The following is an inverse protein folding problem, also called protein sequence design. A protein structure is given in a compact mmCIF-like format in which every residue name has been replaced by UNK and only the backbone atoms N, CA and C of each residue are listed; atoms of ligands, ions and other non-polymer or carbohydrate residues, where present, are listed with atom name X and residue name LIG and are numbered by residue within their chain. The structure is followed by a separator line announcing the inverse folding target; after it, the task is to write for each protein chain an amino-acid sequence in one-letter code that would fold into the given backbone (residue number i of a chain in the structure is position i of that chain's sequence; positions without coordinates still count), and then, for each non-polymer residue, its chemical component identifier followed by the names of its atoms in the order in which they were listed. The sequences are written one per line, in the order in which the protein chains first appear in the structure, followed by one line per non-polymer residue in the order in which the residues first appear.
data_IF_841015755797
#
_entry.id   IF_841015755797
#
_cell.length_a   1.000
_cell.length_b   1.000
_cell.length_c   1.000
_cell.angle_alpha   90.00
_cell.angle_beta   90.00
_cell.angle_gamma   90.00
#
_symmetry.space_group_name_H-M   'P 1'
#
loop_
_entity.id
_entity.type
_entity.pdbx_description
1 polymer ?
#
# COMPACT_ATOMS: atom_id res chain seq x y z
N UNK A 1 -95.81 -20.70 14.58
CA UNK A 1 -95.99 -19.68 13.31
C UNK A 1 -95.48 -18.45 13.61
N UNK A 2 -94.65 -18.23 12.38
CA UNK A 2 -94.57 -16.67 12.06
C UNK A 2 -94.44 -15.58 12.88
N UNK A 3 -93.36 -14.73 12.56
CA UNK A 3 -92.47 -14.01 11.90
C UNK A 3 -90.78 -13.95 11.77
N UNK A 4 -90.02 -14.15 10.98
CA UNK A 4 -88.98 -13.91 10.41
C UNK A 4 -88.86 -12.77 10.53
N UNK A 5 -88.12 -11.63 10.66
CA UNK A 5 -87.77 -10.05 10.06
C UNK A 5 -86.45 -10.27 9.52
N UNK A 6 -86.20 -9.81 8.79
CA UNK A 6 -84.41 -9.85 8.30
C UNK A 6 -84.21 -8.45 8.39
N UNK A 7 -83.71 -7.47 8.90
CA UNK A 7 -83.33 -6.16 9.28
C UNK A 7 -81.45 -6.57 8.85
N UNK A 8 -80.89 -6.39 7.78
CA UNK A 8 -79.86 -6.46 7.41
C UNK A 8 -79.11 -5.08 6.18
N UNK A 9 -78.81 -4.56 6.62
CA UNK A 9 -78.59 -3.40 5.39
C UNK A 9 -78.73 -2.14 5.49
N UNK A 10 -78.04 -1.11 6.74
CA UNK A 10 -78.28 0.12 6.60
C UNK A 10 -77.26 0.94 7.13
N UNK A 11 -75.66 -0.12 7.81
CA UNK A 11 -75.14 0.81 8.70
C UNK A 11 -73.60 0.74 8.18
N UNK A 12 -73.52 0.28 6.99
CA UNK A 12 -72.20 0.50 6.41
C UNK A 12 -71.10 1.30 5.59
N UNK A 13 -72.58 2.19 4.97
CA UNK A 13 -72.73 3.59 3.96
C UNK A 13 -71.82 4.73 4.73
N UNK A 14 -72.55 5.15 5.75
CA UNK A 14 -72.50 6.22 6.89
C UNK A 14 -71.14 5.81 7.30
N UNK A 15 -70.30 4.97 7.16
CA UNK A 15 -68.92 4.84 7.57
C UNK A 15 -67.92 5.12 6.57
N UNK A 16 -67.72 5.29 5.38
CA UNK A 16 -66.62 5.40 4.17
C UNK A 16 -66.85 7.19 4.48
N UNK A 17 -68.71 7.50 4.37
CA UNK A 17 -68.47 9.07 3.73
C UNK A 17 -67.83 9.57 5.28
N UNK A 18 -67.93 9.25 6.46
CA UNK A 18 -67.31 9.85 7.48
C UNK A 18 -65.49 10.05 7.07
N UNK A 19 -64.71 9.04 6.72
CA UNK A 19 -63.67 8.61 6.66
C UNK A 19 -63.26 9.68 5.00
N UNK A 20 -64.31 9.68 4.25
CA UNK A 20 -63.93 10.63 3.11
C UNK A 20 -64.10 12.04 4.00
N UNK A 21 -64.93 12.15 4.64
CA UNK A 21 -65.40 14.09 5.25
C UNK A 21 -63.58 14.29 6.13
N UNK A 22 -63.22 13.23 7.09
CA UNK A 22 -62.13 13.32 7.55
C UNK A 22 -60.99 13.17 6.90
N UNK A 23 -60.88 12.76 5.67
CA UNK A 23 -59.68 12.75 4.60
C UNK A 23 -60.07 14.53 4.36
N UNK A 24 -60.76 14.94 3.63
CA UNK A 24 -61.31 16.43 3.18
C UNK A 24 -60.93 17.31 4.33
N UNK A 25 -61.03 17.12 5.53
CA UNK A 25 -60.84 18.06 6.12
C UNK A 25 -59.28 17.90 6.92
N UNK A 26 -58.41 16.78 6.45
CA UNK A 26 -57.21 16.55 6.78
C UNK A 26 -56.62 16.28 7.88
N UNK A 27 -57.54 15.69 8.65
CA UNK A 27 -57.43 14.75 10.13
C UNK A 27 -56.89 13.47 9.33
N UNK A 28 -56.79 12.97 8.18
CA UNK A 28 -56.26 11.64 8.14
C UNK A 28 -55.04 12.02 6.84
N UNK A 29 -54.06 11.86 6.94
CA UNK A 29 -53.20 12.00 5.50
C UNK A 29 -53.54 10.39 4.62
N UNK A 30 -53.13 10.37 3.75
CA UNK A 30 -53.06 9.00 2.82
C UNK A 30 -51.72 8.78 3.49
N UNK A 31 -51.84 7.44 3.88
CA UNK A 31 -50.33 6.58 4.34
C UNK A 31 -50.66 5.78 5.38
N UNK A 32 -49.91 4.44 5.61
CA UNK A 32 -50.01 3.65 6.99
C UNK A 32 -48.87 4.16 8.05
N UNK A 33 -48.70 5.64 8.14
CA UNK A 33 -47.94 6.61 8.84
C UNK A 33 -48.63 7.30 10.10
N UNK A 34 -48.72 6.57 11.54
CA UNK A 34 -49.19 6.98 12.40
C UNK A 34 -48.06 8.04 12.93
N UNK A 35 -48.47 9.32 13.11
CA UNK A 35 -47.08 10.33 13.29
C UNK A 35 -47.03 10.07 14.42
N UNK A 36 -46.09 9.22 15.20
CA UNK A 36 -45.90 8.74 16.43
C UNK A 36 -45.39 10.69 17.29
N UNK A 37 -46.09 11.03 18.17
CA UNK A 37 -45.53 11.93 18.07
C UNK A 37 -43.98 12.17 19.24
N UNK A 38 -43.12 12.66 18.55
CA UNK A 38 -41.79 13.02 19.23
C UNK A 38 -41.92 12.70 21.04
N UNK A 39 -41.82 11.75 21.73
CA UNK A 39 -41.73 12.33 23.17
C UNK A 39 -40.25 12.61 23.55
N UNK A 40 -40.42 13.80 23.64
CA UNK A 40 -38.85 14.81 23.99
C UNK A 40 -38.43 14.19 25.51
N UNK A 41 -37.91 13.62 25.33
CA UNK A 41 -37.25 12.55 26.77
C UNK A 41 -36.70 14.02 27.26
N UNK A 42 -37.45 14.69 28.51
CA UNK A 42 -36.54 15.48 29.56
C UNK A 42 -35.60 14.68 30.60
N UNK A 43 -34.14 15.07 30.04
CA UNK A 43 -33.51 14.65 31.05
C UNK A 43 -33.78 15.43 32.60
N UNK A 44 -33.92 14.74 33.77
CA UNK A 44 -33.42 15.60 34.48
C UNK A 44 -31.91 15.14 35.36
N UNK A 45 -31.28 16.51 35.49
CA UNK A 45 -29.78 15.98 35.87
C UNK A 45 -29.75 16.53 37.66
N UNK A 46 -30.02 15.47 38.78
CA UNK A 46 -30.01 15.64 39.60
C UNK A 46 -29.07 15.37 40.22
N UNK A 47 -28.03 16.31 40.49
CA UNK A 47 -26.50 16.45 41.06
C UNK A 47 -26.62 15.68 42.66
N UNK A 48 -27.48 15.92 43.24
CA UNK A 48 -27.69 15.75 44.92
C UNK A 48 -27.49 13.97 44.72
N UNK A 49 -28.64 13.57 44.07
CA UNK A 49 -28.84 11.94 43.94
C UNK A 49 -27.49 11.28 43.57
N UNK A 50 -27.13 11.79 42.00
CA UNK A 50 -25.55 11.09 41.57
C UNK A 50 -24.62 10.98 42.43
N UNK A 51 -24.07 12.37 43.64
CA UNK A 51 -23.35 12.39 44.06
C UNK A 51 -23.69 11.39 45.50
N UNK A 52 -24.88 11.41 45.83
CA UNK A 52 -25.17 9.73 46.98
C UNK A 52 -24.56 8.73 46.54
N UNK A 53 -25.07 8.82 44.78
CA UNK A 53 -24.92 6.92 44.38
C UNK A 53 -23.72 6.59 44.25
N UNK A 54 -22.68 8.09 43.46
CA UNK A 54 -21.19 7.86 44.17
C UNK A 54 -20.92 7.15 44.84
N UNK A 55 -21.06 7.94 46.47
CA UNK A 55 -20.64 7.43 47.46
C UNK A 55 -20.85 6.22 48.07
N UNK A 56 -21.72 5.84 47.43
CA UNK A 56 -22.74 4.08 47.88
C UNK A 56 -21.29 3.18 47.19
N UNK A 57 -21.69 3.72 45.67
CA UNK A 57 -21.13 2.79 45.01
C UNK A 57 -19.17 2.62 45.08
N UNK A 58 -18.47 3.67 45.74
CA UNK A 58 -17.36 4.21 45.54
C UNK A 58 -16.43 2.88 46.43
N UNK A 59 -15.86 1.99 45.78
CA UNK A 59 -15.00 1.50 46.53
C UNK A 59 -13.65 2.50 47.63
N UNK A 60 -13.30 1.72 48.43
CA UNK A 60 -11.93 2.95 49.31
C UNK A 60 -10.92 1.73 49.55
N UNK A 61 -10.57 1.18 48.56
CA UNK A 61 -9.38 0.05 48.03
C UNK A 61 -8.19 0.80 48.00
N UNK A 62 -7.13 0.36 48.60
CA UNK A 62 -5.40 0.70 48.08
C UNK A 62 -5.50 0.91 46.88
N UNK A 63 -4.84 1.92 45.88
CA UNK A 63 -4.65 2.45 44.61
C UNK A 63 -3.87 0.97 44.00
N UNK A 64 -3.26 0.01 44.47
CA UNK A 64 -2.39 -1.25 43.94
C UNK A 64 -3.82 -2.11 43.45
N UNK A 65 -4.64 -2.41 44.49
CA UNK A 65 -5.87 -2.76 43.75
C UNK A 65 -6.48 -2.65 42.63
N UNK A 66 -6.62 -1.28 42.42
CA UNK A 66 -7.59 -0.65 41.13
C UNK A 66 -6.68 -0.31 39.65
N UNK A 67 -5.63 0.16 40.03
CA UNK A 67 -4.72 0.21 39.11
C UNK A 67 -4.98 1.62 38.35
N UNK A 68 -6.11 2.33 38.73
CA UNK A 68 -6.83 3.11 37.92
C UNK A 68 -6.15 4.80 37.67
N UNK A 69 -5.76 4.60 36.49
CA UNK A 69 -5.25 6.38 35.96
C UNK A 69 -6.02 7.26 35.36
N UNK A 70 -6.27 8.51 35.75
CA UNK A 70 -7.18 9.66 34.86
C UNK A 70 -5.91 10.48 34.27
N UNK A 71 -5.62 10.01 32.90
CA UNK A 71 -4.25 11.02 32.75
C UNK A 71 -4.65 12.30 31.27
N UNK A 72 -4.27 12.98 31.29
CA UNK A 72 -4.13 13.82 30.33
C UNK A 72 -3.56 13.15 28.68
N UNK A 73 -3.31 13.92 27.94
CA UNK A 73 -2.37 13.35 26.62
C UNK A 73 -1.21 13.67 26.80
N UNK A 74 -0.40 12.76 26.87
CA UNK A 74 0.93 12.63 26.64
C UNK A 74 1.65 13.73 26.20
N UNK A 75 2.66 14.74 26.97
CA UNK A 75 3.52 15.62 26.12
C UNK A 75 3.98 15.07 24.40
N UNK A 76 3.91 15.79 23.81
CA UNK A 76 4.21 15.79 22.40
C UNK A 76 5.97 16.01 22.22
N UNK A 77 6.56 14.72 22.24
CA UNK A 77 8.22 15.15 21.73
C UNK A 77 8.90 16.55 21.57
N UNK A 78 9.76 17.36 21.99
CA UNK A 78 9.96 18.67 21.51
C UNK A 78 9.65 18.70 19.98
N UNK A 79 10.75 18.20 18.81
CA UNK A 79 11.02 17.65 17.79
C UNK A 79 9.33 17.84 16.97
N UNK A 80 8.82 16.83 17.47
CA UNK A 80 7.61 16.20 16.75
C UNK A 80 6.60 17.83 17.10
N UNK A 81 6.63 18.04 18.11
CA UNK A 81 5.75 19.78 18.45
C UNK A 81 5.97 20.49 17.16
N UNK A 82 7.76 20.81 16.89
CA UNK A 82 8.19 21.80 16.15
C UNK A 82 7.54 21.34 14.70
N UNK A 83 7.86 20.05 13.72
CA UNK A 83 7.54 19.62 13.20
C UNK A 83 6.02 19.92 12.94
N UNK A 84 5.05 19.47 13.49
CA UNK A 84 3.30 20.01 13.79
C UNK A 84 3.12 21.26 13.80
N UNK A 85 4.01 22.60 14.47
CA UNK A 85 3.65 23.42 14.47
C UNK A 85 4.22 24.01 13.01
N UNK A 86 5.56 24.20 12.06
CA UNK A 86 5.93 24.32 11.25
C UNK A 86 5.10 23.70 10.25
N UNK A 87 4.32 22.96 10.71
CA UNK A 87 3.10 21.81 8.74
C UNK A 87 2.07 23.04 9.04
N UNK A 88 1.47 23.03 10.43
CA UNK A 88 0.35 23.92 10.37
C UNK A 88 0.32 25.12 10.46
N UNK A 89 1.71 26.08 10.52
CA UNK A 89 1.97 27.62 9.96
C UNK A 89 2.08 27.38 8.33
N UNK A 90 2.44 26.12 7.44
CA UNK A 90 2.48 26.57 6.19
C UNK A 90 1.05 26.25 5.80
N UNK A 91 0.64 25.24 6.19
CA UNK A 91 -0.90 25.00 5.79
C UNK A 91 -1.75 26.50 6.44
N UNK A 92 -1.51 27.53 7.18
CA UNK A 92 -2.14 28.39 7.45
C UNK A 92 -1.70 29.66 6.39
N UNK A 93 -0.38 29.73 5.97
CA UNK A 93 -0.18 30.58 5.09
C UNK A 93 -0.84 30.08 3.44
N UNK A 94 -0.58 28.41 3.34
CA UNK A 94 -1.67 28.45 2.09
C UNK A 94 -3.15 28.85 2.46
N UNK A 95 -3.62 28.45 3.59
CA UNK A 95 -5.26 28.88 3.47
C UNK A 95 -5.06 30.76 3.52
N UNK A 96 -4.24 31.17 3.99
CA UNK A 96 -4.66 33.01 4.50
C UNK A 96 -4.21 33.43 2.28
N UNK A 97 -3.21 32.85 1.59
CA UNK A 97 -3.15 33.14 0.25
C UNK A 97 -4.17 32.15 -0.41
N UNK A 98 -5.15 31.53 -0.31
CA UNK A 98 -5.74 30.91 -0.93
C UNK A 98 -7.48 31.57 -0.83
N UNK A 99 -7.35 32.73 -1.48
CA UNK A 99 -9.12 33.51 -1.70
C UNK A 99 -10.27 33.04 -2.53
N UNK A 100 -10.92 31.95 -1.48
CA UNK A 100 -11.66 30.55 -2.20
C UNK A 100 -12.50 29.98 -0.62
N UNK A 101 -13.87 29.61 -1.26
CA UNK A 101 -14.82 29.00 -0.36
C UNK A 101 -14.09 27.84 0.35
N UNK A 102 -13.95 28.01 1.60
CA UNK A 102 -13.75 27.09 2.72
C UNK A 102 -14.61 25.81 2.42
N UNK A 103 -14.51 24.83 2.12
CA UNK A 103 -14.86 24.14 1.83
C UNK A 103 -14.38 22.87 3.84
N UNK A 104 -15.32 22.59 4.46
CA UNK A 104 -15.02 22.34 5.94
C UNK A 104 -14.80 21.12 4.92
N UNK A 105 -12.92 20.66 5.01
CA UNK A 105 -12.11 19.03 5.12
C UNK A 105 -12.85 18.54 5.99
N UNK A 106 -13.12 17.39 6.35
CA UNK A 106 -13.40 16.74 7.11
C UNK A 106 -12.51 15.45 7.78
N UNK A 107 -11.09 16.01 7.28
CA UNK A 107 -10.24 15.13 7.71
C UNK A 107 -9.27 16.45 8.27
N UNK A 108 -9.53 17.48 9.16
CA UNK A 108 -9.20 18.16 9.83
C UNK A 108 -9.65 18.20 10.88
N UNK A 109 -11.31 17.71 11.43
CA UNK A 109 -11.40 17.15 12.82
C UNK A 109 -11.03 16.18 13.11
N UNK A 110 -10.69 16.30 14.39
CA UNK A 110 -10.19 14.98 15.19
C UNK A 110 -11.18 14.21 15.19
N UNK A 111 -12.63 14.41 15.30
CA UNK A 111 -13.67 13.35 15.75
C UNK A 111 -13.91 12.52 14.16
N UNK A 112 -13.84 13.16 13.20
CA UNK A 112 -13.89 12.51 11.98
C UNK A 112 -12.83 11.88 11.35
N UNK A 113 -11.44 12.73 11.76
CA UNK A 113 -9.93 11.88 11.12
C UNK A 113 -9.58 10.78 12.08
N UNK A 114 -10.14 9.52 11.80
CA UNK A 114 -9.68 8.71 12.65
C UNK A 114 -8.17 8.53 12.70
N UNK A 115 -7.16 8.85 12.21
CA UNK A 115 -5.44 8.70 12.22
C UNK A 115 -5.07 9.64 13.61
N UNK A 116 -5.85 10.85 13.44
CA UNK A 116 -6.08 11.92 14.52
C UNK A 116 -6.78 11.47 16.00
N UNK A 117 -7.81 11.14 15.90
CA UNK A 117 -8.09 10.14 17.39
C UNK A 117 -7.25 9.17 17.67
N UNK A 118 -7.42 7.93 16.72
CA UNK A 118 -6.12 7.01 17.36
C UNK A 118 -4.81 7.99 18.04
N UNK A 119 -4.19 8.57 17.30
CA UNK A 119 -2.67 8.80 17.68
C UNK A 119 -3.35 9.71 19.39
N UNK A 120 -4.71 10.39 19.21
CA UNK A 120 -4.70 10.97 21.11
C UNK A 120 -4.77 9.45 21.79
N UNK A 121 -5.53 8.89 21.53
CA UNK A 121 -6.12 7.50 22.40
C UNK A 121 -4.60 7.00 22.89
N UNK A 122 -3.90 6.82 21.79
CA UNK A 122 -2.38 5.82 22.07
C UNK A 122 -1.44 7.21 22.93
N UNK A 123 -1.67 8.59 22.67
CA UNK A 123 -0.86 8.85 23.86
C UNK A 123 -1.19 9.14 25.12
N UNK A 124 -2.34 9.16 24.91
CA UNK A 124 -3.49 9.41 26.30
C UNK A 124 -2.87 7.58 27.48
N UNK A 125 -3.35 6.70 26.66
CA UNK A 125 -2.57 5.66 27.00
C UNK A 125 -1.20 5.52 27.50
N UNK A 126 -0.24 6.16 26.80
CA UNK A 126 1.46 6.16 26.99
C UNK A 126 1.48 7.08 28.11
N UNK A 127 0.80 8.60 28.29
CA UNK A 127 0.97 8.80 29.86
C UNK A 127 0.58 8.14 30.49
N UNK A 128 -0.76 7.32 30.68
CA UNK A 128 -0.88 6.23 31.78
C UNK A 128 0.12 5.67 32.40
N UNK A 129 0.64 4.55 30.97
CA UNK A 129 1.48 3.72 31.51
C UNK A 129 2.99 4.64 31.91
N UNK A 130 3.35 5.06 31.43
CA UNK A 130 4.43 5.83 32.29
C UNK A 130 4.31 6.75 34.26
N UNK A 131 3.55 7.00 33.77
CA UNK A 131 3.05 7.40 34.90
C UNK A 131 2.39 6.02 36.09
N UNK A 132 1.77 5.34 35.59
CA UNK A 132 1.59 3.81 36.19
C UNK A 132 2.93 3.07 36.79
N UNK A 133 3.32 3.19 35.86
CA UNK A 133 4.99 2.26 35.96
C UNK A 133 5.98 3.15 36.97
N UNK A 134 5.90 4.09 37.28
CA UNK A 134 6.43 5.14 38.48
C UNK A 134 5.66 4.69 39.57
N UNK A 135 4.77 4.68 39.69
CA UNK A 135 3.61 4.41 40.87
C UNK A 135 4.75 3.22 41.25
N UNK A 136 4.15 1.68 40.46
CA UNK A 136 4.46 0.69 40.71
C UNK A 136 6.09 0.04 41.07
N UNK A 137 6.82 1.04 40.23
CA UNK A 137 8.09 1.15 40.76
C UNK A 137 8.21 1.59 42.49
N UNK A 138 7.64 2.13 42.60
CA UNK A 138 7.96 2.98 44.21
C UNK A 138 7.56 2.11 45.12
N UNK A 139 6.22 0.85 44.74
CA UNK A 139 6.02 0.65 45.33
C UNK A 139 7.10 -1.07 45.24
N UNK A 140 8.00 -0.86 44.50
CA UNK A 140 8.48 -2.52 44.40
C UNK A 140 8.07 -3.42 43.32
N UNK A 141 6.68 -3.10 43.08
CA UNK A 141 6.25 -4.32 42.04
C UNK A 141 6.99 -3.93 40.87
N UNK A 142 7.49 -5.98 40.37
CA UNK A 142 7.61 -6.11 39.06
C UNK A 142 7.05 -5.50 38.21
N UNK A 143 6.92 -5.36 36.80
CA UNK A 143 6.42 -4.58 35.75
C UNK A 143 6.19 -5.53 34.39
N UNK A 144 7.64 -5.54 34.10
CA UNK A 144 8.24 -6.50 32.89
C UNK A 144 8.03 -7.79 33.28
N UNK A 145 6.67 -8.51 31.98
CA UNK A 145 7.08 -9.89 31.58
C UNK A 145 8.23 -10.42 31.27
N UNK A 146 9.12 -11.97 31.77
CA UNK A 146 9.93 -12.34 31.32
C UNK A 146 9.85 -12.89 30.09
N UNK A 147 10.79 -13.01 29.20
CA UNK A 147 10.77 -13.63 28.36
C UNK A 147 10.70 -15.24 28.36
N UNK A 148 11.20 -15.61 29.28
CA UNK A 148 11.28 -17.54 30.13
C UNK A 148 9.57 -17.92 31.01
N UNK A 149 9.16 -17.05 30.93
CA UNK A 149 7.67 -16.86 31.41
C UNK A 149 6.41 -17.22 30.96
N UNK A 150 6.22 -18.57 30.20
CA UNK A 150 5.71 -19.28 29.32
C UNK A 150 3.73 -19.42 30.12
N UNK A 151 3.31 -18.42 30.23
CA UNK A 151 1.95 -18.18 30.81
C UNK A 151 0.60 -17.97 29.46
N UNK A 152 -0.72 -18.42 30.06
CA UNK A 152 -1.52 -18.05 28.99
C UNK A 152 -2.13 -17.18 28.27
N UNK A 153 -1.11 -16.55 27.24
CA UNK A 153 -1.45 -15.29 26.76
C UNK A 153 -2.71 -15.16 25.97
N UNK A 154 -3.56 -13.57 25.92
CA UNK A 154 -4.85 -13.32 25.22
C UNK A 154 -5.14 -13.60 23.87
N UNK A 155 -3.95 -14.15 22.88
CA UNK A 155 -4.45 -14.65 21.59
C UNK A 155 -3.22 -16.30 21.28
N UNK A 156 -3.41 -16.98 21.03
CA UNK A 156 -2.91 -18.04 20.20
C UNK A 156 -1.39 -17.88 19.99
N UNK A 157 -0.70 -18.43 19.94
CA UNK A 157 0.84 -18.54 19.42
C UNK A 157 0.57 -18.79 17.30
N UNK A 158 -0.48 -20.00 17.37
CA UNK A 158 -0.87 -19.80 15.95
C UNK A 158 -1.37 -18.52 15.15
N UNK A 159 -2.56 -18.03 16.33
CA UNK A 159 -3.16 -17.00 15.91
C UNK A 159 -1.50 -16.20 15.20
N UNK A 160 -0.80 -15.45 16.20
CA UNK A 160 0.18 -14.74 15.87
C UNK A 160 1.12 -15.23 14.89
N UNK A 161 1.44 -16.25 14.64
CA UNK A 161 2.04 -16.81 13.33
C UNK A 161 1.31 -16.38 12.02
N UNK A 162 0.16 -16.45 11.94
CA UNK A 162 -0.38 -15.82 11.09
C UNK A 162 -0.74 -14.41 10.58
N UNK A 163 -0.66 -13.50 11.97
CA UNK A 163 0.01 -12.16 11.97
C UNK A 163 1.07 -11.99 11.27
N UNK A 164 2.21 -12.55 11.87
CA UNK A 164 3.21 -12.29 11.44
C UNK A 164 3.56 -12.71 10.06
N UNK A 165 3.32 -13.62 9.65
CA UNK A 165 3.17 -13.85 8.34
C UNK A 165 2.89 -12.46 7.24
N UNK A 166 1.49 -12.63 7.42
CA UNK A 166 1.06 -11.11 6.90
C UNK A 166 1.65 -10.34 6.82
N UNK A 167 2.30 -9.70 7.63
CA UNK A 167 3.24 -8.61 8.03
C UNK A 167 4.59 -8.90 7.31
N UNK A 168 5.25 -9.63 7.23
CA UNK A 168 6.11 -10.12 6.23
C UNK A 168 6.08 -10.12 4.83
N UNK A 169 4.93 -10.78 4.36
CA UNK A 169 4.16 -10.97 3.41
C UNK A 169 3.61 -9.60 2.78
N UNK A 170 3.99 -8.12 3.40
CA UNK A 170 3.66 -6.97 2.99
C UNK A 170 4.68 -6.04 3.06
N UNK A 171 6.01 -6.57 3.77
CA UNK A 171 6.98 -5.81 3.82
C UNK A 171 7.82 -6.19 2.48
N UNK A 172 7.55 -7.48 2.22
CA UNK A 172 7.76 -8.41 1.09
C UNK A 172 7.36 -7.58 -0.33
N UNK A 173 6.03 -7.39 -0.50
CA UNK A 173 5.50 -6.89 -1.25
C UNK A 173 5.66 -5.32 -1.41
N UNK A 174 5.98 -4.48 -0.72
CA UNK A 174 6.65 -3.06 -0.09
C UNK A 174 7.75 -2.82 -1.19
N UNK A 175 8.44 -3.54 -0.40
CA UNK A 175 10.15 -3.91 -0.63
C UNK A 175 10.41 -4.13 -2.08
N UNK A 176 9.58 -4.59 -2.95
CA UNK A 176 9.71 -5.46 -3.95
C UNK A 176 9.27 -4.34 -5.00
N UNK A 177 7.79 -3.58 -4.89
CA UNK A 177 7.61 -2.15 -5.47
C UNK A 177 8.78 -1.22 -5.75
N UNK A 178 9.47 -0.94 -4.25
CA UNK A 178 10.27 0.07 -4.26
C UNK A 178 11.83 -0.80 -4.94
N UNK A 179 12.10 -1.42 -4.82
CA UNK A 179 13.46 -2.40 -5.87
C UNK A 179 12.91 -2.29 -7.57
N UNK A 180 11.35 -2.33 -7.62
CA UNK A 180 10.99 -2.26 -9.01
C UNK A 180 11.19 -0.63 -10.06
N UNK A 181 10.59 0.16 -8.77
CA UNK A 181 10.84 1.56 -9.39
C UNK A 181 12.32 1.70 -10.11
N UNK A 182 12.71 1.52 -9.21
CA UNK A 182 14.49 2.48 -9.97
C UNK A 182 15.07 1.76 -11.04
N UNK A 183 14.75 0.49 -11.04
CA UNK A 183 15.23 -0.86 -12.28
C UNK A 183 14.45 -0.45 -13.22
N UNK A 184 13.38 0.23 -13.21
CA UNK A 184 12.67 0.85 -14.29
C UNK A 184 13.01 1.99 -14.81
N UNK A 185 13.54 3.14 -14.00
CA UNK A 185 14.03 4.60 -14.69
C UNK A 185 16.00 3.67 -14.89
N UNK A 186 16.86 2.84 -14.29
CA UNK A 186 17.66 2.74 -14.76
C UNK A 186 17.75 2.43 -16.30
N UNK A 187 16.06 0.76 -16.62
CA UNK A 187 16.27 0.76 -17.52
C UNK A 187 15.80 1.64 -18.63
N UNK A 188 15.52 2.75 -18.62
CA UNK A 188 14.90 3.85 -19.61
C UNK A 188 15.97 5.26 -19.85
N UNK A 189 17.12 5.14 -18.64
CA UNK A 189 18.29 6.12 -18.79
C UNK A 189 19.20 4.85 -19.53
N UNK A 190 18.94 3.68 -19.39
CA UNK A 190 20.23 2.93 -20.28
C UNK A 190 19.80 2.74 -21.64
N UNK A 191 18.52 2.49 -21.80
CA UNK A 191 18.15 2.85 -23.32
C UNK A 191 18.66 4.36 -23.94
N UNK A 192 18.38 5.44 -23.16
CA UNK A 192 18.67 7.16 -24.00
C UNK A 192 20.23 6.84 -24.17
N UNK A 193 20.73 6.61 -23.07
CA UNK A 193 22.31 6.18 -23.18
C UNK A 193 22.92 5.17 -24.44
N UNK A 194 22.03 4.10 -24.34
CA UNK A 194 22.44 3.44 -25.82
C UNK A 194 21.93 4.06 -27.13
N UNK A 195 21.11 4.71 -27.20
CA UNK A 195 20.98 6.18 -28.19
C UNK A 195 21.81 7.35 -28.67
N UNK A 196 21.60 7.66 -27.74
CA UNK A 196 23.03 8.75 -27.09
C UNK A 196 24.04 8.31 -27.59
N UNK A 197 25.25 7.58 -27.00
CA UNK A 197 26.16 6.91 -27.93
C UNK A 197 26.27 6.81 -28.85
N UNK A 198 24.94 5.85 -30.02
CA UNK A 198 24.86 5.51 -31.64
C UNK A 198 24.79 6.84 -31.68
N UNK A 199 24.40 7.87 -31.88
CA UNK A 199 24.38 9.91 -32.41
C UNK A 199 25.38 9.87 -32.15
N UNK A 200 26.01 10.41 -31.08
CA UNK A 200 27.52 10.78 -30.94
C UNK A 200 28.78 9.99 -31.66
N UNK A 201 28.64 8.88 -31.86
CA UNK A 201 29.90 7.81 -32.51
C UNK A 201 29.65 8.29 -34.16
N UNK A 202 28.13 8.32 -34.57
CA UNK A 202 27.88 8.58 -35.75
C UNK A 202 28.45 9.96 -36.31
N UNK A 203 27.81 11.36 -35.32
CA UNK A 203 28.68 12.96 -34.81
C UNK A 203 30.14 12.22 -35.27
N UNK A 204 30.81 11.46 -34.12
CA UNK A 204 32.01 11.71 -34.41
C UNK A 204 32.46 11.49 -35.90
N UNK A 205 32.21 10.41 -36.51
CA UNK A 205 32.34 9.57 -37.77
C UNK A 205 32.07 10.66 -38.75
N UNK A 206 31.07 11.35 -38.77
CA UNK A 206 30.81 12.45 -39.38
C UNK A 206 31.66 13.91 -39.37
N UNK A 207 32.27 14.37 -38.13
CA UNK A 207 33.18 14.84 -38.02
C UNK A 207 34.25 14.51 -38.67
N UNK A 208 34.63 13.68 -38.55
CA UNK A 208 35.88 12.93 -38.88
C UNK A 208 35.90 13.30 -40.17
N UNK A 209 34.77 12.65 -40.99
CA UNK A 209 34.92 12.51 -42.59
C UNK A 209 34.88 13.91 -43.05
N UNK A 210 33.91 14.82 -42.68
CA UNK A 210 33.42 16.11 -43.08
C UNK A 210 34.92 16.42 -43.98
N UNK A 211 36.28 16.81 -43.02
CA UNK A 211 37.33 17.52 -43.81
C UNK A 211 37.50 16.90 -44.44
N UNK A 212 37.67 15.50 -44.43
CA UNK A 212 38.01 14.45 -45.77
C UNK A 212 37.91 15.03 -47.00
N UNK A 213 36.21 14.69 -46.88
CA UNK A 213 35.21 14.74 -47.74
C UNK A 213 35.90 16.45 -48.72
N UNK A 214 35.98 17.54 -47.82
CA UNK A 214 36.09 18.82 -48.06
C UNK A 214 37.45 19.00 -49.03
N UNK A 215 38.31 18.35 -48.39
CA UNK A 215 39.86 18.14 -49.11
C UNK A 215 39.61 17.01 -50.83
N UNK A 216 39.21 15.93 -50.31
CA UNK A 216 38.49 15.31 -51.63
C UNK A 216 37.76 15.71 -52.89
N UNK A 217 37.01 17.16 -52.48
CA UNK A 217 36.15 17.98 -53.18
C UNK A 217 36.93 18.99 -53.57
N UNK A 218 38.42 19.34 -53.29
CA UNK A 218 39.77 20.27 -53.81
C UNK A 218 39.09 21.78 -53.09
N UNK A 219 38.34 21.91 -52.30
CA UNK A 219 37.64 23.12 -51.41
C UNK A 219 38.81 23.56 -50.07
N UNK A 220 39.51 23.06 -49.59
CA UNK A 220 40.54 23.47 -48.54
C UNK A 220 41.97 22.43 -49.42
N UNK A 221 43.22 22.87 -48.79
CA UNK A 221 44.53 22.10 -49.07
C UNK A 221 45.25 22.80 -47.74
N UNK A 222 44.62 22.87 -46.50
CA UNK A 222 45.15 22.93 -45.26
C UNK A 222 44.75 21.50 -44.77
N UNK A 223 45.68 20.75 -44.88
CA UNK A 223 45.48 19.30 -43.98
C UNK A 223 45.79 19.40 -42.26
N UNK A 224 45.46 20.45 -41.79
CA UNK A 224 45.30 20.84 -40.05
C UNK A 224 44.88 20.07 -39.33
N UNK A 225 43.77 19.21 -40.23
CA UNK A 225 42.97 18.59 -39.07
C UNK A 225 43.86 16.69 -38.75
N UNK A 226 44.98 16.98 -39.77
CA UNK A 226 45.68 15.52 -39.30
C UNK A 226 46.88 15.62 -38.43
N UNK A 227 47.18 17.27 -37.68
CA UNK A 227 48.55 17.77 -36.93
C UNK A 227 47.64 17.68 -35.49
N UNK A 228 46.51 17.78 -35.40
CA UNK A 228 45.95 17.96 -33.96
C UNK A 228 46.08 16.30 -33.23
N UNK A 229 46.18 15.12 -33.62
CA UNK A 229 46.72 14.18 -33.32
C UNK A 229 48.22 13.97 -33.01
N UNK A 230 49.34 14.84 -33.56
CA UNK A 230 50.29 14.85 -32.97
C UNK A 230 50.75 15.43 -32.15
N UNK A 231 50.20 16.39 -31.10
CA UNK A 231 50.58 17.39 -30.33
C UNK A 231 50.42 16.81 -28.49
N UNK A 232 50.10 15.20 -28.19
CA UNK A 232 50.35 14.73 -26.91
C UNK A 232 51.11 13.13 -27.43
N UNK A 233 52.30 12.98 -27.29
CA UNK A 233 53.57 12.26 -27.00
C UNK A 233 53.46 12.48 -25.62
N UNK A 234 52.94 11.68 -25.01
CA UNK A 234 52.92 11.25 -23.07
C UNK A 234 53.19 9.40 -23.62
N UNK A 235 54.59 9.65 -23.51
CA UNK A 235 54.81 7.54 -23.50
C UNK A 235 54.07 7.71 -22.16
N UNK A 236 53.50 6.42 -22.75
CA UNK A 236 52.10 5.81 -21.46
C UNK A 236 52.18 4.32 -21.91
N UNK A 237 52.61 3.10 -22.16
CA UNK A 237 51.94 1.75 -22.11
C UNK A 237 51.36 1.38 -23.22
N UNK A 238 51.98 0.19 -23.80
CA UNK A 238 50.63 -0.34 -25.02
C UNK A 238 49.37 -0.33 -24.74
N UNK A 239 48.77 0.08 -25.73
CA UNK A 239 46.84 -0.54 -25.51
C UNK A 239 47.19 -2.39 -25.92
N UNK A 240 47.12 -2.73 -24.20
CA UNK A 240 47.07 -3.94 -24.49
C UNK A 240 45.16 -4.17 -24.43
N UNK A 241 44.92 -4.56 -25.64
CA UNK A 241 43.37 -5.06 -25.68
C UNK A 241 43.57 -5.58 -24.64
N UNK A 242 42.47 -5.23 -23.94
CA UNK A 242 41.81 -6.13 -22.58
C UNK A 242 41.03 -6.86 -23.34
N UNK A 243 41.43 -8.27 -23.60
CA UNK A 243 40.21 -8.90 -24.49
C UNK A 243 39.42 -9.25 -23.01
N UNK A 244 37.99 -9.22 -23.06
CA UNK A 244 36.97 -9.66 -22.24
C UNK A 244 37.43 -10.45 -21.24
N UNK A 245 37.74 -10.23 -20.24
CA UNK A 245 37.77 -11.68 -19.42
C UNK A 245 36.48 -13.16 -19.34
N UNK A 246 35.12 -12.56 -20.21
CA UNK A 246 34.36 -13.43 -21.07
C UNK A 246 35.08 -14.10 -22.44
N UNK A 247 35.86 -13.63 -22.72
CA UNK A 247 36.54 -14.22 -23.86
C UNK A 247 37.74 -14.72 -23.48
N UNK A 248 38.40 -14.23 -22.59
CA UNK A 248 39.83 -15.25 -22.37
C UNK A 248 39.24 -16.83 -21.65
N UNK A 249 38.04 -16.53 -20.24
CA UNK A 249 37.18 -18.17 -20.32
C UNK A 249 36.55 -18.91 -21.40
N UNK A 250 36.55 -18.67 -22.33
CA UNK A 250 36.29 -19.18 -23.98
C UNK A 250 37.14 -19.64 -24.53
N UNK A 251 38.82 -18.60 -24.86
CA UNK A 251 39.77 -18.91 -25.18
C UNK A 251 40.63 -20.41 -24.37
N UNK A 252 40.20 -20.04 -22.91
CA UNK A 252 40.89 -21.17 -22.08
C UNK A 252 40.08 -22.06 -22.43
N UNK A 253 38.89 -22.18 -22.61
CA UNK A 253 38.15 -23.59 -22.47
C UNK A 253 38.25 -24.70 -23.89
N UNK A 254 38.03 -23.27 -24.87
CA UNK A 254 37.89 -23.77 -26.68
C UNK A 254 39.20 -23.92 -27.03
N UNK A 255 39.99 -22.85 -26.62
CA UNK A 255 41.01 -22.78 -27.52
C UNK A 255 40.66 -21.51 -28.71
N UNK A 256 42.04 -20.86 -29.21
CA UNK A 256 41.83 -20.15 -30.03
C UNK A 256 42.84 -20.60 -31.61
N UNK A 257 42.19 -21.50 -32.18
CA UNK A 257 42.09 -21.77 -33.82
C UNK A 257 42.92 -23.40 -33.77
N UNK A 258 43.34 -24.18 -32.60
CA UNK A 258 44.20 -25.16 -32.34
C UNK A 258 43.35 -26.81 -32.19
N UNK A 259 44.58 -27.59 -32.11
CA UNK A 259 44.31 -28.87 -31.43
C UNK A 259 42.35 -29.08 -30.90
N UNK A 260 42.13 -28.09 -30.59
CA UNK A 260 40.79 -28.56 -29.43
C UNK A 260 39.21 -27.83 -30.37
N UNK A 261 39.71 -27.71 -31.96
CA UNK A 261 38.72 -27.17 -32.75
C UNK A 261 37.35 -27.55 -32.79
N UNK A 262 37.12 -29.16 -32.20
CA UNK A 262 36.03 -29.98 -32.05
C UNK A 262 35.27 -29.78 -31.06
N UNK A 263 35.85 -29.50 -30.09
CA UNK A 263 35.15 -28.92 -28.36
C UNK A 263 33.91 -28.32 -28.32
N UNK A 264 33.54 -27.69 -29.17
CA UNK A 264 32.40 -27.09 -29.38
C UNK A 264 31.38 -27.82 -30.15
N UNK A 265 31.67 -29.27 -30.90
CA UNK A 265 30.90 -29.95 -31.13
C UNK A 265 29.89 -31.08 -29.95
N UNK A 266 28.89 -30.95 -30.23
CA UNK A 266 27.71 -32.01 -29.17
C UNK A 266 28.54 -33.69 -29.59
N UNK A 267 28.94 -34.09 -28.48
CA UNK A 267 29.30 -35.34 -28.54
C UNK A 267 28.08 -36.26 -27.97
N UNK A 268 28.33 -37.78 -28.54
CA UNK A 268 26.51 -38.71 -28.26
C UNK A 268 26.64 -38.74 -26.92
N UNK A 269 27.80 -38.46 -26.15
CA UNK A 269 27.30 -38.60 -24.07
C UNK A 269 26.67 -37.14 -24.11
N UNK A 270 27.06 -35.94 -24.59
CA UNK A 270 26.27 -34.72 -24.21
C UNK A 270 25.27 -34.25 -25.21
N UNK A 271 25.08 -35.35 -25.65
CA UNK A 271 23.73 -35.12 -25.83
C UNK A 271 22.13 -35.82 -25.55
N UNK A 272 22.41 -36.59 -24.54
CA UNK A 272 21.49 -37.41 -23.51
C UNK A 272 21.85 -36.76 -21.80
N UNK A 273 23.31 -35.78 -21.47
CA UNK A 273 23.15 -35.68 -20.32
C UNK A 273 22.86 -33.64 -20.28
N UNK A 274 21.42 -34.34 -19.42
CA UNK A 274 20.48 -33.16 -18.93
C UNK A 274 20.19 -32.76 -17.56
N UNK A 275 21.57 -33.06 -16.67
CA UNK A 275 22.15 -32.97 -15.62
C UNK A 275 22.71 -31.22 -15.38
N UNK A 276 22.82 -30.44 -16.30
CA UNK A 276 22.97 -29.34 -16.23
C UNK A 276 21.99 -28.28 -16.57
N UNK A 277 20.77 -28.48 -16.94
CA UNK A 277 19.76 -28.06 -17.14
C UNK A 277 18.93 -27.74 -15.89
N UNK A 278 19.82 -26.97 -15.20
CA UNK A 278 19.02 -26.25 -13.55
C UNK A 278 17.67 -25.49 -14.03
N UNK A 279 16.49 -26.71 -13.83
CA UNK A 279 15.34 -25.80 -13.86
C UNK A 279 14.96 -25.55 -12.19
N UNK A 280 15.46 -25.61 -11.40
CA UNK A 280 15.45 -25.03 -10.19
C UNK A 280 15.35 -23.38 -10.01
N UNK A 281 15.16 -22.75 -10.54
CA UNK A 281 14.74 -21.54 -10.97
C UNK A 281 13.07 -21.02 -10.96
N UNK A 282 12.18 -22.40 -11.18
CA UNK A 282 10.68 -21.88 -10.89
C UNK A 282 10.22 -23.33 -10.03
N UNK A 283 10.25 -22.60 -8.86
CA UNK A 283 8.77 -23.63 -7.88
C UNK A 283 7.77 -24.11 -9.11
N UNK A 284 8.07 -25.09 -9.18
CA UNK A 284 6.53 -25.87 -9.55
C UNK A 284 5.89 -26.12 -8.32
N UNK A 285 4.95 -25.38 -8.49
CA UNK A 285 3.61 -26.04 -8.02
C UNK A 285 3.30 -26.91 -7.66
N UNK A 286 3.01 -27.83 -6.29
CA UNK A 286 2.77 -29.39 -6.51
C UNK A 286 1.52 -29.39 -7.23
N UNK A 287 1.89 -30.36 -7.85
CA UNK A 287 0.43 -31.18 -8.70
C UNK A 287 0.95 -32.45 -9.30
N UNK A 288 0.85 -34.05 -7.66
CA UNK A 288 0.38 -34.97 -7.87
C UNK A 288 -0.58 -35.10 -7.43
N UNK A 289 -1.38 -35.81 -8.11
CA UNK A 289 -2.49 -36.71 -8.22
C UNK A 289 -3.88 -36.05 -7.23
N UNK A 290 -5.04 -35.97 -8.30
CA UNK A 290 -5.75 -36.53 -7.72
C UNK A 290 -6.70 -36.50 -9.30
N UNK A 291 -7.01 -37.76 -9.36
CA UNK A 291 -8.05 -38.08 -10.14
C UNK A 291 -9.10 -37.31 -10.96
N UNK A 292 -9.49 -37.52 -12.41
CA UNK A 292 -10.75 -37.64 -13.13
C UNK A 292 -12.07 -36.67 -12.39
N UNK A 293 -12.03 -36.16 -12.81
CA UNK A 293 -13.53 -35.25 -13.19
C UNK A 293 -13.88 -34.33 -13.40
N UNK A 294 -13.54 -33.93 -15.04
CA UNK A 294 -14.07 -32.32 -15.19
C UNK A 294 -15.12 -31.89 -15.81
N UNK A 295 -16.58 -31.88 -15.97
CA UNK A 295 -17.52 -31.34 -16.33
C UNK A 295 -17.37 -30.01 -16.90
N UNK A 296 -16.71 -29.36 -18.25
CA UNK A 296 -16.21 -28.45 -19.09
C UNK A 296 -17.23 -27.38 -18.65
N UNK A 297 -17.06 -26.08 -17.76
CA UNK A 297 -17.47 -24.98 -18.30
C UNK A 297 -17.20 -23.94 -19.06
N UNK A 298 -17.63 -23.89 -20.05
CA UNK A 298 -17.66 -23.16 -21.34
C UNK A 298 -16.38 -21.93 -21.30
N UNK A 299 -14.83 -21.99 -21.09
CA UNK A 299 -14.32 -21.03 -21.53
C UNK A 299 -14.38 -20.45 -23.07
N UNK A 300 -14.39 -18.98 -23.03
CA UNK A 300 -15.22 -18.08 -24.09
C UNK A 300 -14.23 -17.90 -24.79
N UNK A 301 -14.01 -18.05 -26.15
CA UNK A 301 -13.15 -18.25 -27.17
C UNK A 301 -12.52 -16.88 -27.42
N UNK A 302 -11.43 -17.05 -27.65
CA UNK A 302 -10.26 -15.60 -27.72
C UNK A 302 -10.72 -14.48 -29.15
N UNK A 303 -9.99 -13.66 -28.74
CA UNK A 303 -10.75 -12.13 -29.32
C UNK A 303 -10.52 -12.63 -30.91
N UNK A 304 -9.75 -13.42 -31.73
CA UNK A 304 -9.40 -13.40 -33.16
C UNK A 304 -10.82 -14.48 -33.36
N UNK A 305 -11.21 -15.11 -32.75
CA UNK A 305 -12.04 -16.40 -33.20
C UNK A 305 -13.95 -15.46 -33.26
N UNK A 306 -13.67 -14.28 -32.33
CA UNK A 306 -15.00 -13.44 -32.54
C UNK A 306 -15.35 -12.69 -33.54
N UNK A 307 -13.89 -12.35 -34.16
CA UNK A 307 -14.12 -11.78 -35.64
C UNK A 307 -14.60 -11.99 -36.87
N UNK A 308 -14.67 -13.37 -37.09
CA UNK A 308 -14.92 -14.08 -38.06
C UNK A 308 -16.53 -14.87 -37.78
N UNK A 309 -17.49 -14.49 -37.31
CA UNK A 309 -18.60 -14.77 -36.82
C UNK A 309 -19.93 -13.27 -36.89
N UNK A 310 -19.46 -12.60 -37.51
CA UNK A 310 -20.42 -11.91 -38.33
C UNK A 310 -20.34 -11.82 -39.56
#
# INVERSE_FOLDING_TARGET
MTDFIVNDSESDLDSDEELQEAFAKGLIKPGLNEEIEKIEKKYTNNVADLKVKLTEIKLNLPWVEKLDLVTTIAPLAPDVALQMQETAQRRKNLKENSKGNIQYDPTQDPVLNEFKRENLIHRQAQAAVVEGLKKLKELGIATRRPDDYFAEMAKTDEHMQKVRKNLMAKQAAQSRVEKVRPLREQKKIAKRVQIDTKLKQAAEKKQMLEPLKRVRKGKASDLDFLDDKKGKNSKGKGVQDKISKKRDLKNQKFGFGGKKKGSKLNTRESTHNMDGFNNASKKSVNFKNKTFNTKKKNQRPGKSKRKNKR
#
